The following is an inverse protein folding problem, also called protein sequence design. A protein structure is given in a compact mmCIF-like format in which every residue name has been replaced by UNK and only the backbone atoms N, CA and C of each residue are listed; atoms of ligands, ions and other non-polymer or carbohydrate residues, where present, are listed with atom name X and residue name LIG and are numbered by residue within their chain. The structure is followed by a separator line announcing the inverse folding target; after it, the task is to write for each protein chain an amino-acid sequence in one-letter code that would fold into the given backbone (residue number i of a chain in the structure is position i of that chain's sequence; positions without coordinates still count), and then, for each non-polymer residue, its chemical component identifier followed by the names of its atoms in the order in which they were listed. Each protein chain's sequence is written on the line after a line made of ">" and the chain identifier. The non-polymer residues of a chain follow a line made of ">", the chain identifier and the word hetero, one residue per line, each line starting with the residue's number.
data_IF_331918479943
#
_entry.id   IF_331918479943
#
_cell.length_a   1.000
_cell.length_b   1.000
_cell.length_c   1.000
_cell.angle_alpha   90.00
_cell.angle_beta   90.00
_cell.angle_gamma   90.00
#
_symmetry.space_group_name_H-M   'P 1'
#
loop_
_entity.id
_entity.type
_entity.pdbx_description
1 polymer ?
#
# COMPACT_ATOMS: atom_id res chain seq x y z
N UNK A 1 -1.06 -22.73 18.66
CA UNK A 1 -2.14 -22.20 17.65
C UNK A 1 -2.37 -20.60 17.50
N UNK A 2 -2.36 -19.88 18.59
CA UNK A 2 -2.38 -18.57 18.71
C UNK A 2 -1.31 -18.22 18.03
N UNK A 3 0.32 -18.30 18.58
CA UNK A 3 1.15 -17.96 18.02
C UNK A 3 1.34 -17.96 16.36
N UNK A 4 0.93 -18.70 15.88
CA UNK A 4 1.11 -19.28 14.90
C UNK A 4 0.16 -18.39 13.63
N UNK A 5 -1.11 -18.67 14.20
CA UNK A 5 -2.59 -17.30 13.51
C UNK A 5 -2.22 -15.97 13.65
N UNK A 6 -1.47 -15.86 15.01
CA UNK A 6 -1.03 -14.30 14.89
C UNK A 6 0.22 -13.85 13.42
N UNK A 7 1.57 -14.85 13.48
CA UNK A 7 2.01 -14.71 12.82
C UNK A 7 1.47 -14.88 10.87
N UNK A 8 0.39 -15.65 10.90
CA UNK A 8 -0.35 -15.55 9.37
C UNK A 8 -0.70 -14.11 9.47
N UNK A 9 -1.93 -13.32 9.98
CA UNK A 9 -2.24 -12.41 10.35
C UNK A 9 -1.84 -11.04 10.43
N UNK A 10 -0.22 -10.78 10.68
CA UNK A 10 1.04 -10.17 10.71
C UNK A 10 1.83 -10.25 9.09
N UNK A 11 1.61 -11.61 8.45
CA UNK A 11 2.21 -11.36 6.63
C UNK A 11 1.39 -11.14 6.06
N UNK A 12 0.21 -11.53 6.25
CA UNK A 12 -1.04 -11.22 5.37
C UNK A 12 -1.31 -9.44 5.10
N UNK A 13 -1.69 -9.11 6.72
CA UNK A 13 -1.54 -7.45 6.48
C UNK A 13 -0.62 -6.27 6.10
N UNK A 14 1.01 -7.12 5.99
CA UNK A 14 1.97 -6.88 5.74
C UNK A 14 2.11 -7.17 4.15
N UNK A 15 1.57 -8.19 3.31
CA UNK A 15 0.98 -7.95 2.33
C UNK A 15 -0.26 -7.25 1.59
N UNK A 16 -0.79 -6.61 1.91
CA UNK A 16 -1.79 -5.95 1.63
C UNK A 16 -1.49 -4.70 1.33
N UNK A 17 -0.72 -4.16 0.16
CA UNK A 17 -0.72 -2.98 -0.69
C UNK A 17 -1.47 -1.69 0.12
N UNK A 18 -2.93 -2.11 -0.42
CA UNK A 18 -3.97 -1.03 -0.17
C UNK A 18 -3.87 -0.44 1.08
N UNK A 19 -3.95 -1.46 2.10
CA UNK A 19 -3.58 -1.37 4.38
C UNK A 19 -2.55 -0.40 4.17
N UNK A 20 -1.34 -0.87 3.68
CA UNK A 20 0.30 -0.50 4.05
C UNK A 20 0.41 0.87 3.26
N UNK A 21 -0.22 1.27 2.65
CA UNK A 21 -0.40 2.47 1.83
C UNK A 21 -1.14 3.56 2.86
N UNK A 22 -2.21 3.05 3.08
CA UNK A 22 -3.56 3.39 3.97
C UNK A 22 -2.50 4.26 5.35
N UNK A 23 -1.39 3.23 6.04
CA UNK A 23 -0.96 3.10 6.93
C UNK A 23 -0.25 4.34 6.77
N UNK A 24 0.98 4.51 5.61
CA UNK A 24 1.75 5.29 5.47
C UNK A 24 1.30 6.71 5.21
N UNK A 25 -0.16 6.71 4.95
CA UNK A 25 -0.54 7.98 4.53
C UNK A 25 -1.61 8.64 6.05
N UNK A 26 -1.28 8.02 7.21
CA UNK A 26 -1.77 8.09 8.61
C UNK A 26 -3.57 8.68 8.51
N UNK A 27 -4.11 7.26 7.44
CA UNK A 27 -5.34 7.31 6.94
C UNK A 27 -6.25 7.40 8.56
N UNK A 28 -5.95 6.28 9.38
CA UNK A 28 -6.62 6.67 10.82
C UNK A 28 -6.16 7.81 12.03
N UNK A 29 -5.91 8.74 11.44
CA UNK A 29 -5.10 10.15 11.81
C UNK A 29 -3.92 9.81 12.42
N UNK A 30 -3.77 10.31 13.95
CA UNK A 30 -1.96 10.95 14.29
C UNK A 30 -1.67 9.24 14.92
N UNK A 31 -2.97 8.47 15.70
CA UNK A 31 -2.93 7.11 16.20
C UNK A 31 -2.56 5.64 15.52
N UNK A 32 -2.61 5.97 13.90
CA UNK A 32 -2.75 4.71 12.84
C UNK A 32 -2.04 3.97 12.85
N UNK A 33 -0.86 3.98 13.86
CA UNK A 33 0.07 3.12 13.94
C UNK A 33 -0.20 2.09 15.28
N UNK A 34 -0.78 2.86 16.13
CA UNK A 34 -1.43 2.07 17.28
C UNK A 34 -2.55 1.52 17.01
N UNK A 35 -2.99 1.65 16.52
CA UNK A 35 -4.84 1.32 15.76
C UNK A 35 -4.28 -0.02 14.52
N UNK A 36 -2.99 0.26 14.30
CA UNK A 36 -2.88 -0.72 13.41
C UNK A 36 -1.96 -2.05 13.49
N UNK A 37 -1.93 -1.78 14.96
CA UNK A 37 -1.09 -2.99 16.22
C UNK A 37 -2.42 -3.69 16.95
N UNK A 38 -3.26 -2.50 17.41
CA UNK A 38 -4.76 -2.78 17.75
C UNK A 38 -5.37 -4.12 16.88
N UNK A 39 -5.51 -3.16 15.28
CA UNK A 39 -6.17 -4.23 14.87
C UNK A 39 -5.65 -6.05 14.19
N UNK A 40 -4.91 -5.56 14.11
CA UNK A 40 -3.77 -7.16 14.19
C UNK A 40 -4.42 -7.73 15.41
N UNK A 41 -4.21 -7.90 16.39
CA UNK A 41 -4.41 -7.88 17.54
C UNK A 41 -5.87 -8.51 17.71
N UNK A 42 -6.99 -7.88 17.59
CA UNK A 42 -8.65 -7.79 17.15
C UNK A 42 -8.54 -9.16 15.93
N UNK A 43 -8.18 -8.98 14.76
CA UNK A 43 -8.66 -8.99 14.08
C UNK A 43 -7.81 -11.12 14.55
N UNK A 44 -6.49 -11.05 15.13
CA UNK A 44 -6.56 -12.76 15.73
C UNK A 44 -7.39 -13.09 16.30
N UNK A 45 -7.97 -11.85 17.31
CA UNK A 45 -8.58 -12.97 18.47
C UNK A 45 -9.76 -13.13 17.85
N UNK A 46 -10.41 -12.35 16.91
CA UNK A 46 -11.91 -12.55 16.15
C UNK A 46 -12.10 -13.98 15.50
N UNK A 47 -10.88 -14.33 14.66
CA UNK A 47 -10.34 -15.37 14.00
C UNK A 47 -9.95 -16.57 15.31
N UNK A 48 -9.88 -16.46 16.16
CA UNK A 48 -9.70 -17.56 16.93
C UNK A 48 -10.88 -18.06 17.65
N UNK A 49 -11.83 -16.42 18.33
CA UNK A 49 -13.24 -17.24 18.58
C UNK A 49 -14.40 -17.52 18.27
N UNK A 50 -14.11 -17.56 16.83
CA UNK A 50 -15.27 -17.84 16.13
C UNK A 50 -15.38 -19.04 15.46
N UNK A 51 -15.65 -19.67 15.74
CA UNK A 51 -16.27 -21.21 15.81
C UNK A 51 -16.19 -21.41 14.04
N UNK A 52 -17.28 -20.26 13.30
CA UNK A 52 -18.18 -20.91 12.08
C UNK A 52 -17.79 -19.31 11.59
N UNK A 53 -16.90 -18.94 11.11
CA UNK A 53 -16.30 -17.95 10.44
C UNK A 53 -16.78 -17.92 8.89
N UNK A 54 -17.67 -17.47 8.28
CA UNK A 54 -18.29 -16.96 7.18
C UNK A 54 -17.31 -15.95 6.27
N UNK A 55 -17.25 -16.18 5.05
CA UNK A 55 -16.91 -15.21 4.22
C UNK A 55 -17.71 -13.61 4.41
N UNK A 56 -18.72 -13.57 4.51
CA UNK A 56 -19.50 -12.59 4.40
C UNK A 56 -19.40 -11.61 5.82
N UNK A 57 -19.58 -12.69 7.01
CA UNK A 57 -19.18 -11.75 8.37
C UNK A 57 -17.95 -11.28 8.06
N UNK A 58 -17.16 -12.26 8.10
CA UNK A 58 -15.93 -11.64 8.21
C UNK A 58 -14.88 -10.42 7.45
N UNK A 59 -16.14 -10.27 5.97
CA UNK A 59 -15.35 -8.83 4.92
C UNK A 59 -16.25 -7.91 5.48
N UNK A 60 -17.97 -8.39 5.97
CA UNK A 60 -17.93 -6.91 6.55
C UNK A 60 -17.45 -6.52 7.83
N UNK A 61 -17.05 -7.38 8.77
CA UNK A 61 -16.26 -7.08 9.96
C UNK A 61 -15.11 -6.27 9.87
N UNK A 62 -14.47 -6.96 8.81
CA UNK A 62 -13.15 -5.93 8.17
C UNK A 62 -13.65 -4.67 7.69
N UNK A 63 -14.02 -4.56 6.93
CA UNK A 63 -14.40 -3.30 5.98
C UNK A 63 -15.10 -2.23 6.91
N UNK A 64 -15.78 -2.87 8.00
CA UNK A 64 -16.37 -1.75 9.15
C UNK A 64 -15.45 -1.18 9.78
N UNK A 65 -14.27 -1.86 10.11
CA UNK A 65 -13.25 -1.86 10.76
C UNK A 65 -12.26 -0.72 10.26
N UNK A 66 -12.03 -0.79 8.57
CA UNK A 66 -10.96 -0.07 7.64
C UNK A 66 -12.40 1.41 7.64
N UNK A 67 -13.51 1.38 7.68
CA UNK A 67 -14.41 2.16 7.68
C UNK A 67 -14.40 3.49 8.63
N UNK A 68 -14.62 2.74 10.05
CA UNK A 68 -14.78 3.59 11.70
C UNK A 68 -12.82 3.82 12.13
N UNK A 69 -11.88 3.10 11.88
CA UNK A 69 -10.86 3.40 12.26
C UNK A 69 -10.06 3.76 11.73
N UNK A 70 -9.73 3.48 10.55
CA UNK A 70 -8.85 3.79 9.10
C UNK A 70 -9.26 4.90 8.42
N UNK A 71 -10.49 5.48 8.36
CA UNK A 71 -11.64 6.33 7.46
C UNK A 71 -11.00 5.41 5.96
N UNK A 72 -11.28 4.39 5.53
CA UNK A 72 -10.55 3.61 4.48
C UNK A 72 -12.04 2.64 4.09
N UNK A 73 -12.42 3.28 2.70
CA UNK A 73 -13.25 2.45 1.82
C UNK A 73 -12.07 1.95 0.70
N UNK A 74 -12.24 0.72 0.46
CA UNK A 74 -11.04 -0.07 -0.65
C UNK A 74 -12.09 -0.77 -1.62
N UNK A 75 -12.51 -0.24 -2.56
CA UNK A 75 -12.94 -0.93 -3.95
C UNK A 75 -11.89 -1.90 -4.89
N UNK A 76 -11.02 -2.11 -4.68
CA UNK A 76 -9.74 -2.63 -5.58
C UNK A 76 -10.21 -4.42 -5.05
N UNK A 77 -10.95 -4.56 -4.36
CA UNK A 77 -11.24 -6.27 -4.38
C UNK A 77 -10.23 -6.51 -3.27
N UNK A 78 -9.33 -5.89 -2.53
CA UNK A 78 -8.45 -6.54 -1.81
C UNK A 78 -8.81 -6.82 -0.76
N UNK A 79 -9.94 -6.26 0.20
CA UNK A 79 -10.46 -7.08 1.26
C UNK A 79 -11.31 -8.28 0.62
N UNK A 80 -11.62 -8.63 0.13
CA UNK A 80 -12.00 -10.13 -0.87
C UNK A 80 -10.96 -10.91 -0.66
N UNK A 81 -9.80 -9.77 -1.38
CA UNK A 81 -8.42 -11.36 -1.60
C UNK A 81 -8.04 -11.49 0.58
N UNK A 82 -7.88 -10.77 1.17
CA UNK A 82 -7.26 -10.53 2.63
C UNK A 82 -8.56 -11.58 3.23
N UNK A 83 -9.54 -11.42 3.40
CA UNK A 83 -10.55 -12.23 4.07
C UNK A 83 -10.60 -14.04 3.66
N UNK A 84 -10.32 -13.96 2.55
CA UNK A 84 -10.53 -15.62 2.02
C UNK A 84 -9.54 -15.69 2.12
N UNK A 85 -7.79 -15.27 2.09
CA UNK A 85 -6.79 -15.64 2.66
C UNK A 85 -6.71 -16.00 4.00
N UNK A 86 -7.13 -15.23 4.80
CA UNK A 86 -7.63 -15.71 6.66
C UNK A 86 -8.26 -16.72 6.50
N UNK A 87 -9.45 -17.12 5.91
CA UNK A 87 -10.08 -18.28 5.80
C UNK A 87 -9.35 -19.39 5.73
N UNK A 88 -8.44 -18.98 4.94
CA UNK A 88 -7.43 -20.39 4.32
C UNK A 88 -6.85 -20.54 5.04
N UNK A 89 -5.78 -19.61 5.95
CA UNK A 89 -5.00 -19.84 6.82
C UNK A 89 -5.45 -20.70 8.21
N UNK A 90 -6.68 -20.47 8.43
CA UNK A 90 -7.50 -21.07 9.19
C UNK A 90 -7.73 -22.13 9.46
N UNK A 91 -8.69 -22.46 7.82
CA UNK A 91 -8.50 -23.96 7.67
C UNK A 91 -7.87 -24.73 7.80
N UNK A 92 -6.42 -24.37 6.92
CA UNK A 92 -5.09 -25.31 7.19
C UNK A 92 -4.49 -25.44 8.50
N UNK A 93 -4.59 -24.32 9.49
CA UNK A 93 -4.51 -24.62 11.06
C UNK A 93 -5.29 -25.25 11.68
N UNK A 94 -6.83 -25.62 11.55
CA UNK A 94 -7.33 -26.61 12.13
C UNK A 94 -7.14 -28.04 11.38
N UNK A 95 -6.66 -28.31 10.03
CA UNK A 95 -6.75 -29.12 9.37
C UNK A 95 -5.18 -30.06 9.70
N UNK A 96 -4.33 -29.07 10.64
CA UNK A 96 -3.01 -29.63 10.55
C UNK A 96 -2.13 -29.61 9.52
N UNK A 97 -2.69 -28.22 8.53
CA UNK A 97 -1.77 -28.57 7.12
C UNK A 97 -0.57 -27.52 7.06
N UNK A 98 0.22 -27.68 7.78
CA UNK A 98 1.16 -26.52 8.02
C UNK A 98 2.43 -26.33 7.04
N UNK A 99 2.55 -27.34 5.94
CA UNK A 99 3.43 -27.01 5.04
C UNK A 99 2.84 -26.49 4.00
N UNK A 100 1.70 -26.52 3.67
CA UNK A 100 0.76 -25.58 3.09
C UNK A 100 0.47 -24.69 3.56
N UNK A 101 0.31 -24.36 4.54
CA UNK A 101 0.18 -22.69 5.27
C UNK A 101 1.68 -22.11 4.88
N UNK A 102 2.63 -22.67 5.37
CA UNK A 102 4.31 -21.98 5.63
C UNK A 102 4.63 -21.58 3.81
N UNK A 103 4.13 -22.54 3.07
CA UNK A 103 4.70 -22.36 1.39
C UNK A 103 3.74 -20.72 0.76
N UNK A 104 2.50 -21.23 1.14
CA UNK A 104 1.43 -19.98 1.22
C UNK A 104 2.28 -18.55 1.42
N UNK A 105 2.54 -18.43 2.90
CA UNK A 105 3.00 -17.65 3.30
C UNK A 105 4.77 -17.00 2.90
N UNK A 106 5.37 -18.10 2.10
CA UNK A 106 6.78 -17.41 1.77
C UNK A 106 6.24 -17.43 0.43
N UNK A 107 5.47 -16.95 -0.08
CA UNK A 107 5.02 -16.89 -1.54
C UNK A 107 4.24 -15.26 -1.62
N UNK A 108 4.09 -15.24 -0.46
CA UNK A 108 3.44 -13.30 -0.01
C UNK A 108 4.67 -12.27 -0.26
N UNK A 109 4.29 -11.48 -1.15
CA UNK A 109 5.30 -10.64 -1.12
C UNK A 109 5.65 -10.05 0.38
N UNK A 110 7.35 -10.03 0.53
CA UNK A 110 7.76 -9.30 1.63
C UNK A 110 7.11 -7.59 1.96
N UNK A 111 7.16 -7.27 3.56
CA UNK A 111 7.11 -5.72 3.82
C UNK A 111 7.65 -5.10 3.06
N UNK A 112 8.97 -5.08 2.38
CA UNK A 112 9.65 -4.35 1.79
C UNK A 112 9.55 -4.50 0.58
N UNK A 113 9.01 -5.56 -0.18
CA UNK A 113 8.41 -5.13 -1.60
C UNK A 113 7.46 -4.30 -1.98
N UNK A 114 6.36 -4.32 -0.71
CA UNK A 114 4.90 -3.74 -0.77
C UNK A 114 5.10 -2.37 -0.84
N UNK A 115 6.57 -2.12 0.36
CA UNK A 115 6.69 -0.66 0.43
C UNK A 115 7.45 -0.26 -0.75
N UNK A 116 8.40 -0.66 -1.29
CA UNK A 116 9.04 -0.18 -2.66
C UNK A 116 7.79 0.60 -3.80
N UNK A 117 6.99 -0.72 -4.51
CA UNK A 117 5.77 -0.70 -4.94
C UNK A 117 5.19 0.68 -4.63
N UNK A 118 4.94 1.12 -3.58
CA UNK A 118 4.34 2.48 -3.01
C UNK A 118 5.06 3.64 -3.25
N UNK A 119 5.97 3.27 -3.00
CA UNK A 119 7.50 4.48 -3.47
C UNK A 119 7.44 4.96 -4.76
N UNK A 120 7.48 3.67 -5.23
CA UNK A 120 7.41 4.26 -6.75
C UNK A 120 6.30 4.45 -7.71
N UNK A 121 5.09 4.89 -6.89
CA UNK A 121 3.93 6.11 -7.56
C UNK A 121 4.00 6.95 -7.11
N UNK A 122 5.52 7.64 -6.37
CA UNK A 122 5.44 8.80 -5.95
C UNK A 122 6.73 10.06 -6.73
N UNK A 123 7.37 8.86 -7.36
CA UNK A 123 8.50 9.41 -8.65
C UNK A 123 8.12 10.01 -9.61
N UNK A 124 7.03 11.10 -9.79
CA UNK A 124 6.83 12.51 -10.78
C UNK A 124 6.51 13.63 -10.20
N UNK A 125 7.83 14.12 -9.42
CA UNK A 125 7.60 14.88 -8.76
C UNK A 125 8.56 15.48 -7.70
N UNK A 126 9.79 16.26 -7.72
CA UNK A 126 10.98 16.60 -6.94
C UNK A 126 11.91 17.16 -7.92
N UNK A 127 11.13 18.70 -8.62
CA UNK A 127 12.37 19.18 -8.92
C UNK A 127 12.88 19.82 -7.70
N UNK A 128 14.25 19.53 -7.53
CA UNK A 128 15.29 19.63 -6.33
C UNK A 128 15.92 20.83 -6.67
N UNK A 129 15.85 22.06 -7.12
CA UNK A 129 16.53 23.03 -6.94
C UNK A 129 17.15 23.46 -5.90
N UNK A 130 18.55 22.80 -6.06
CA UNK A 130 19.32 23.43 -4.77
C UNK A 130 20.06 24.02 -4.87
N UNK A 131 20.06 25.50 -4.70
CA UNK A 131 20.33 26.93 -4.45
C UNK A 131 21.46 26.84 -3.74
N UNK A 132 22.42 27.18 -4.26
CA UNK A 132 23.56 27.12 -3.44
C UNK A 132 25.07 26.90 -4.26
N UNK A 133 25.82 28.66 -4.50
CA UNK A 133 26.78 28.93 -4.15
C UNK A 133 27.34 30.23 -4.73
N UNK A 134 27.57 31.28 -3.90
CA UNK A 134 28.04 32.64 -3.89
C UNK A 134 29.23 32.72 -4.99
N UNK A 135 29.50 33.65 -5.45
CA UNK A 135 30.48 33.99 -6.33
C UNK A 135 30.36 35.13 -7.77
N UNK A 136 30.83 36.49 -7.28
CA UNK A 136 30.89 37.87 -7.85
C UNK A 136 32.08 37.67 -9.00
N UNK A 137 31.69 38.00 -10.03
CA UNK A 137 32.44 39.01 -11.04
C UNK A 137 31.83 39.18 -12.43
N UNK A 138 31.00 39.94 -12.80
CA UNK A 138 31.40 40.87 -14.41
C UNK A 138 31.72 39.74 -15.87
N UNK A 139 30.37 40.44 -16.65
CA UNK A 139 30.50 40.59 -18.37
C UNK A 139 30.97 39.23 -18.85
N UNK A 140 30.22 38.40 -19.42
CA UNK A 140 30.23 39.00 -21.26
C UNK A 140 29.00 37.87 -21.75
N UNK A 141 29.19 37.95 -23.08
CA UNK A 141 27.82 37.55 -23.91
C UNK A 141 28.35 35.91 -24.37
N UNK A 142 27.37 34.89 -24.62
CA UNK A 142 26.97 34.61 -25.77
C UNK A 142 27.59 32.84 -26.08
N UNK A 143 26.87 32.36 -25.01
CA UNK A 143 27.28 30.77 -25.85
C UNK A 143 25.90 30.38 -26.26
N UNK A 144 24.53 30.13 -26.87
CA UNK A 144 23.70 29.65 -27.67
C UNK A 144 23.79 27.82 -27.28
N UNK A 145 23.48 26.98 -26.42
CA UNK A 145 22.65 25.63 -26.73
C UNK A 145 21.21 25.63 -26.28
N UNK A 146 20.90 25.79 -27.78
CA UNK A 146 19.31 25.25 -28.04
C UNK A 146 19.33 23.83 -27.61
N UNK A 147 18.31 23.93 -26.31
CA UNK A 147 17.75 22.64 -25.94
C UNK A 147 16.52 22.37 -26.99
N UNK A 148 16.33 21.13 -27.21
CA UNK A 148 15.32 20.92 -29.13
C UNK A 148 14.01 21.57 -27.36
N UNK A 149 12.98 22.83 -28.11
CA UNK A 149 12.21 22.73 -27.59
C UNK A 149 10.97 21.88 -28.11
N UNK A 150 10.32 21.01 -27.52
CA UNK A 150 9.19 20.03 -27.71
C UNK A 150 7.83 21.19 -28.37
N UNK A 151 7.86 21.24 -29.66
CA UNK A 151 6.67 22.22 -29.74
C UNK A 151 5.13 21.12 -29.39
N UNK A 152 4.28 21.63 -28.64
CA UNK A 152 3.24 21.94 -27.69
C UNK A 152 2.27 22.27 -28.49
N UNK A 153 1.59 21.40 -29.47
CA UNK A 153 0.20 22.36 -30.14
C UNK A 153 -0.88 22.23 -28.80
N UNK A 154 -1.78 22.89 -28.89
CA UNK A 154 -3.23 22.62 -28.43
C UNK A 154 -4.09 22.64 -29.51
N UNK A 155 -5.27 21.93 -29.37
CA UNK A 155 -5.79 21.43 -30.38
C UNK A 155 -7.37 22.40 -29.78
N UNK A 156 -8.37 22.78 -30.58
CA UNK A 156 -9.70 23.75 -30.87
C UNK A 156 -10.68 23.36 -29.31
N UNK A 157 -10.55 21.62 -28.63
CA UNK A 157 -10.90 21.07 -27.71
C UNK A 157 -10.02 21.29 -26.23
N UNK A 158 -9.04 21.94 -26.44
CA UNK A 158 -7.84 22.81 -25.39
C UNK A 158 -7.24 21.85 -24.81
N UNK A 159 -6.97 20.23 -25.90
CA UNK A 159 -5.72 19.48 -25.45
C UNK A 159 -4.66 19.55 -25.96
N UNK A 160 -3.74 19.59 -25.33
CA UNK A 160 -2.38 19.64 -25.88
C UNK A 160 -1.62 18.53 -25.80
N UNK A 161 -1.12 17.94 -27.37
CA UNK A 161 -0.42 17.13 -27.63
C UNK A 161 1.26 17.52 -27.22
N UNK A 162 1.86 16.53 -26.88
CA UNK A 162 3.27 16.50 -26.56
C UNK A 162 3.62 15.92 -28.07
N UNK A 163 4.14 16.37 -29.29
CA UNK A 163 5.01 16.08 -30.22
C UNK A 163 6.55 15.65 -29.84
N UNK A 164 6.42 14.36 -29.96
CA UNK A 164 7.98 13.60 -29.97
C UNK A 164 8.62 13.96 -31.59
N UNK A 165 9.92 14.54 -31.24
CA UNK A 165 10.64 14.31 -33.05
C UNK A 165 10.90 12.81 -32.73
#
# INVERSE_FOLDING_TARGET
>A
MEEVLERCVDCLLNAWTAYQLAIKMLSGGPDTYEKSEWFAAVLTNYLQHTSKLDFNSLYEWISEILDNEFNLILEDNSVEWITTSLLKCKTWLNDNRKVELEHFLSNLPSQNDVQNATTESKIVDSDSDSDNTNGESSVNMDIRTKLPKRRMETDEDGWTTIIRR
#
